data_IF_511304526865
#
_entry.id   IF_511304526865
#
_cell.length_a   1.000
_cell.length_b   1.000
_cell.length_c   1.000
_cell.angle_alpha   90.00
_cell.angle_beta   90.00
_cell.angle_gamma   90.00
#
_symmetry.space_group_name_H-M   'P 1'
#
loop_
_entity.id
_entity.type
_entity.pdbx_description
1 polymer ?
#
# COMPACT_ATOMS: atom_id res chain seq x y z
N UNK A 1 6.43 -27.29 23.33
CA UNK A 1 7.04 -27.55 22.61
C UNK A 1 7.81 -27.18 21.47
N UNK A 2 7.63 -25.87 20.80
CA UNK A 2 8.44 -25.62 19.41
C UNK A 2 7.70 -24.20 19.14
N UNK A 3 8.67 -22.81 19.39
CA UNK A 3 8.43 -21.66 19.42
C UNK A 3 9.16 -21.73 17.81
N UNK A 4 7.99 -21.55 16.97
CA UNK A 4 8.42 -20.54 15.59
C UNK A 4 7.75 -19.33 15.45
N UNK A 5 8.67 -18.50 16.38
CA UNK A 5 9.10 -17.10 15.91
C UNK A 5 8.54 -17.24 14.00
N UNK A 6 8.00 -16.55 13.30
CA UNK A 6 7.85 -16.19 12.13
C UNK A 6 8.20 -14.90 12.19
N UNK A 7 9.37 -14.25 11.14
CA UNK A 7 9.51 -13.01 10.69
C UNK A 7 8.63 -13.02 9.23
N UNK A 8 7.56 -11.85 9.76
CA UNK A 8 6.93 -11.08 9.06
C UNK A 8 7.42 -10.02 7.83
N UNK A 9 7.66 -9.73 6.83
CA UNK A 9 8.54 -8.92 6.08
C UNK A 9 7.00 -8.42 4.99
N UNK A 10 6.81 -7.33 5.61
CA UNK A 10 5.82 -6.74 4.68
C UNK A 10 6.13 -5.35 3.56
N UNK A 11 5.76 -6.13 2.26
CA UNK A 11 5.90 -5.05 1.88
C UNK A 11 4.55 -4.96 1.01
N UNK A 12 4.20 -3.65 0.20
CA UNK A 12 3.26 -3.14 0.12
C UNK A 12 1.58 -4.28 -0.64
N UNK A 13 2.49 -5.40 -0.80
CA UNK A 13 1.73 -6.44 -1.52
C UNK A 13 1.45 -7.43 -0.52
N UNK A 14 1.39 -7.61 0.63
CA UNK A 14 1.34 -8.26 1.27
C UNK A 14 -0.17 -9.12 2.38
N UNK A 15 -0.35 -10.10 2.07
CA UNK A 15 -1.73 -10.35 3.07
C UNK A 15 -1.34 -11.17 4.49
N UNK A 16 -2.13 -10.95 5.52
CA UNK A 16 -1.81 -11.88 7.06
C UNK A 16 -3.27 -13.04 6.23
N UNK A 17 -2.88 -13.93 6.46
CA UNK A 17 -3.30 -15.09 7.03
C UNK A 17 -3.01 -15.25 8.36
N UNK A 18 -4.57 -15.83 8.99
CA UNK A 18 -4.26 -16.37 10.29
C UNK A 18 -4.80 -17.66 9.68
N UNK A 19 -3.63 -18.50 10.04
CA UNK A 19 -4.14 -20.09 10.58
C UNK A 19 -4.00 -20.65 11.79
N UNK A 20 -4.97 -20.95 12.45
CA UNK A 20 -5.47 -21.33 13.75
C UNK A 20 -4.96 -20.18 14.45
N UNK A 21 -6.34 -19.60 15.19
CA UNK A 21 -6.21 -19.26 17.03
C UNK A 21 -6.53 -20.73 17.30
N UNK A 22 -5.59 -20.96 17.89
CA UNK A 22 -5.57 -21.90 18.99
C UNK A 22 -6.18 -21.40 20.47
N UNK A 23 -7.35 -21.40 21.24
CA UNK A 23 -7.39 -21.33 22.34
C UNK A 23 -6.88 -22.54 23.62
N UNK A 24 -5.63 -22.27 24.22
CA UNK A 24 -5.17 -22.87 24.64
C UNK A 24 -6.00 -22.95 26.19
N UNK A 25 -5.81 -24.19 26.83
CA UNK A 25 -7.26 -24.77 28.21
C UNK A 25 -6.97 -23.52 29.53
N UNK A 26 -5.56 -22.52 28.89
CA UNK A 26 -5.85 -21.72 30.21
C UNK A 26 -5.93 -20.34 29.58
N UNK A 27 -6.74 -20.09 28.78
CA UNK A 27 -7.26 -18.76 28.35
C UNK A 27 -6.51 -17.99 27.42
N UNK A 28 -5.39 -18.10 27.23
CA UNK A 28 -4.23 -17.01 27.21
C UNK A 28 -4.63 -16.99 24.96
N UNK A 29 -5.09 -16.03 24.45
CA UNK A 29 -4.62 -16.13 22.62
C UNK A 29 -3.45 -16.56 22.80
N UNK A 30 -2.98 -17.61 21.92
CA UNK A 30 -1.70 -17.94 21.04
C UNK A 30 -2.42 -18.02 20.00
N UNK A 31 -2.32 -16.52 19.61
CA UNK A 31 -2.37 -16.58 17.92
C UNK A 31 -1.07 -16.38 17.18
N UNK A 32 -1.04 -17.91 16.25
CA UNK A 32 -0.29 -17.78 15.30
C UNK A 32 -0.87 -17.53 13.87
N UNK A 33 -0.17 -16.11 14.05
CA UNK A 33 -0.43 -15.26 12.42
C UNK A 33 0.54 -15.53 11.53
N UNK A 34 0.18 -16.25 10.28
CA UNK A 34 0.90 -16.46 8.79
C UNK A 34 1.28 -15.32 7.92
N UNK A 35 1.72 -14.88 7.39
CA UNK A 35 2.03 -13.76 6.66
C UNK A 35 2.80 -14.49 5.22
N UNK A 36 1.21 -14.11 4.38
CA UNK A 36 1.99 -14.29 2.64
C UNK A 36 2.17 -13.11 2.16
N UNK A 37 2.47 -13.39 1.08
CA UNK A 37 2.91 -12.22 -0.29
C UNK A 37 2.10 -12.63 -1.26
N UNK A 38 1.09 -11.84 -1.97
CA UNK A 38 0.59 -11.68 -2.94
C UNK A 38 1.25 -11.76 -4.28
N UNK A 39 1.47 -11.80 -5.11
CA UNK A 39 2.05 -12.26 -6.90
C UNK A 39 1.79 -10.20 -6.99
N UNK A 40 0.62 -9.71 -6.42
CA UNK A 40 0.18 -8.54 -6.96
C UNK A 40 -0.94 -7.98 -6.30
N UNK A 41 -1.61 -6.72 -5.90
CA UNK A 41 -2.42 -6.35 -4.90
C UNK A 41 -3.77 -6.92 -5.72
N UNK A 42 -4.00 -7.49 -6.70
CA UNK A 42 -5.28 -8.03 -6.76
C UNK A 42 -5.63 -9.59 -6.24
N UNK A 43 -3.74 -10.36 -6.32
CA UNK A 43 -3.75 -11.73 -5.80
C UNK A 43 -4.44 -10.97 -3.72
N UNK A 44 -3.90 -10.68 -3.63
CA UNK A 44 -4.43 -10.19 -1.95
C UNK A 44 -6.06 -9.95 -1.99
N UNK A 45 -7.02 -9.45 -2.93
CA UNK A 45 -7.91 -9.33 -3.15
C UNK A 45 -8.91 -10.26 -2.99
N UNK A 46 -8.66 -11.52 -3.64
CA UNK A 46 -8.91 -12.33 -4.45
C UNK A 46 -8.79 -13.47 -3.18
N UNK A 47 -7.55 -13.67 -2.77
CA UNK A 47 -7.49 -14.61 -1.53
C UNK A 47 -8.55 -13.99 -0.40
N UNK A 48 -8.65 -12.70 0.16
CA UNK A 48 -9.53 -12.73 1.44
C UNK A 48 -11.03 -13.06 0.42
N UNK A 49 -11.52 -12.78 -0.83
CA UNK A 49 -13.08 -13.31 -1.28
C UNK A 49 -12.93 -14.65 -0.78
N UNK A 50 -11.63 -15.30 -1.73
CA UNK A 50 -12.26 -16.85 -1.90
C UNK A 50 -12.32 -17.45 -0.04
N UNK A 51 -11.79 -17.26 0.88
CA UNK A 51 -11.58 -17.42 2.45
C UNK A 51 -10.53 -18.26 2.49
N UNK A 52 -9.19 -17.56 1.99
CA UNK A 52 -7.80 -18.51 2.35
C UNK A 52 -6.95 -16.93 2.78
N UNK A 53 -7.60 -16.10 3.18
CA UNK A 53 -7.17 -15.27 4.52
C UNK A 53 -8.38 -14.82 4.59
N UNK A 54 -8.37 -14.21 6.22
CA UNK A 54 -8.75 -13.65 7.56
C UNK A 54 -8.57 -12.32 7.32
N UNK A 55 -7.30 -11.92 7.22
CA UNK A 55 -7.04 -10.58 7.52
C UNK A 55 -6.34 -9.79 5.86
N UNK A 56 -6.08 -8.59 5.45
CA UNK A 56 -5.17 -8.32 4.55
C UNK A 56 -4.85 -7.00 4.80
N UNK A 57 -3.53 -6.57 4.77
CA UNK A 57 -3.01 -5.64 4.97
C UNK A 57 -3.01 -4.74 3.05
N UNK A 58 -3.93 -4.02 2.97
CA UNK A 58 -4.59 -3.38 2.01
C UNK A 58 -3.69 -2.19 1.38
N UNK A 59 -3.49 -1.40 0.58
CA UNK A 59 -3.47 -0.35 -0.10
C UNK A 59 -4.89 0.55 -0.01
N UNK A 60 -5.23 1.76 0.37
CA UNK A 60 -6.55 2.37 0.37
C UNK A 60 -7.42 2.01 -0.89
N UNK A 61 -6.39 1.90 -2.45
CA UNK A 61 -7.16 1.48 -3.43
C UNK A 61 -7.72 0.53 -3.52
N UNK A 62 -7.12 -0.83 -3.04
CA UNK A 62 -6.82 -2.16 -2.92
C UNK A 62 -8.21 -1.93 -2.13
N UNK A 63 -7.87 -1.79 -0.84
CA UNK A 63 -9.32 -1.57 0.27
C UNK A 63 -10.55 -1.24 -0.54
N UNK A 64 -10.51 0.03 -1.28
CA UNK A 64 -11.67 0.07 -1.73
C UNK A 64 -12.27 -1.13 -2.90
N UNK A 65 -11.20 -1.72 -3.77
CA UNK A 65 -11.74 -2.47 -4.82
C UNK A 65 -12.27 -4.05 -3.82
N UNK A 66 -11.74 -4.29 -3.21
CA UNK A 66 -12.18 -5.65 -1.97
C UNK A 66 -13.36 -5.02 -1.37
N UNK A 67 -13.85 -3.85 -0.77
CA UNK A 67 -14.96 -3.48 -0.20
C UNK A 67 -16.03 -3.46 -1.60
N UNK A 68 -15.85 -3.03 -2.67
CA UNK A 68 -17.04 -2.96 -4.00
C UNK A 68 -16.78 -4.51 -4.51
N UNK A 69 -16.22 -6.02 -4.17
CA UNK A 69 -16.58 -6.99 -4.36
C UNK A 69 -16.74 -7.61 -3.57
N UNK A 70 -16.68 -7.32 -1.85
CA UNK A 70 -16.84 -8.11 -1.13
C UNK A 70 -18.49 -7.06 -0.41
N UNK A 71 -18.60 -6.20 -0.48
CA UNK A 71 -19.61 -4.95 0.40
C UNK A 71 -19.25 -5.18 1.80
N UNK A 72 -19.72 -5.45 2.71
CA UNK A 72 -19.91 -5.30 4.14
C UNK A 72 -18.95 -6.36 4.67
N UNK A 73 -18.98 -7.37 3.81
CA UNK A 73 -18.35 -8.85 4.53
C UNK A 73 -16.59 -8.31 4.81
N UNK A 74 -15.91 -6.69 4.65
CA UNK A 74 -14.75 -6.64 5.17
C UNK A 74 -15.15 -5.57 5.69
N UNK A 75 -14.17 -5.06 6.50
CA UNK A 75 -13.85 -3.74 7.58
C UNK A 75 -12.60 -3.57 7.83
N UNK A 76 -12.24 -2.49 7.89
CA UNK A 76 -10.99 -1.51 8.10
C UNK A 76 -10.92 -1.60 10.16
N UNK A 77 -9.94 -2.80 10.50
CA UNK A 77 -9.86 -2.17 11.71
C UNK A 77 -8.73 -1.45 12.49
N UNK A 78 -7.82 -1.44 11.92
CA UNK A 78 -6.70 -0.76 12.31
C UNK A 78 -5.47 -0.07 11.30
N UNK A 79 -4.92 1.08 11.15
CA UNK A 79 -4.29 1.17 10.39
C UNK A 79 -2.45 1.89 11.10
N UNK A 80 -1.48 1.68 10.47
CA UNK A 80 -0.41 2.32 11.55
C UNK A 80 -0.17 3.54 11.52
N UNK A 81 0.25 4.22 12.51
CA UNK A 81 0.95 5.57 12.69
C UNK A 81 2.46 5.28 12.12
N UNK A 82 3.13 6.57 11.46
CA UNK A 82 4.57 6.22 11.11
C UNK A 82 5.22 6.85 12.19
N UNK A 83 6.36 6.66 12.69
CA UNK A 83 7.41 6.98 13.63
C UNK A 83 7.45 8.48 13.98
N UNK A 84 7.17 9.35 12.74
CA UNK A 84 6.86 10.67 13.23
C UNK A 84 5.38 10.84 13.63
N UNK A 85 4.84 10.11 13.59
CA UNK A 85 3.31 9.96 13.90
C UNK A 85 2.10 10.54 13.35
N UNK A 86 2.06 10.66 11.67
CA UNK A 86 1.71 10.47 11.17
C UNK A 86 0.81 9.62 10.33
N UNK A 87 -0.42 9.71 10.01
CA UNK A 87 -1.48 8.71 9.42
C UNK A 87 -1.73 8.37 8.30
N UNK A 88 -0.71 8.64 7.56
CA UNK A 88 -0.74 9.32 6.13
C UNK A 88 0.55 9.29 5.17
N UNK A 89 0.59 9.04 4.02
CA UNK A 89 1.76 9.02 2.77
C UNK A 89 1.12 9.66 2.25
N UNK A 90 2.25 9.86 0.93
CA UNK A 90 2.09 10.32 -0.42
C UNK A 90 2.35 9.48 -1.21
N UNK A 91 1.98 9.93 -2.68
CA UNK A 91 2.05 9.59 -3.95
C UNK A 91 3.77 10.51 -4.18
N UNK A 92 4.94 10.07 -5.28
CA UNK A 92 5.93 11.08 -5.33
C UNK A 92 6.47 10.44 -7.12
N UNK A 93 6.38 11.58 -7.67
CA UNK A 93 6.85 11.50 -8.88
C UNK A 93 8.43 11.40 -8.93
N UNK A 94 9.01 10.51 -9.33
CA UNK A 94 10.98 10.48 -9.28
C UNK A 94 11.23 10.81 -10.82
N UNK A 95 12.30 11.26 -11.14
CA UNK A 95 12.87 11.73 -12.04
C UNK A 95 14.77 11.08 -11.67
N UNK A 96 15.25 10.44 -12.61
CA UNK A 96 17.04 10.75 -12.43
C UNK A 96 17.48 11.67 -12.00
N UNK A 97 18.23 11.80 -10.58
CA UNK A 97 18.58 13.39 -10.12
C UNK A 97 19.75 13.98 -11.24
N UNK A 98 20.36 13.47 -12.34
CA UNK A 98 20.84 14.13 -12.80
C UNK A 98 20.32 14.64 -14.52
N UNK A 99 19.12 14.74 -14.39
CA UNK A 99 17.99 14.49 -15.37
C UNK A 99 17.64 16.12 -15.62
N UNK A 100 17.37 16.34 -16.88
CA UNK A 100 17.09 18.75 -16.47
C UNK A 100 15.45 18.76 -16.27
N UNK A 101 14.69 17.71 -15.98
CA UNK A 101 13.32 17.52 -15.63
C UNK A 101 12.88 18.27 -14.22
N UNK A 102 12.50 19.31 -13.85
CA UNK A 102 12.30 19.93 -12.48
C UNK A 102 11.19 20.01 -12.30
N UNK A 103 9.81 19.85 -12.86
CA UNK A 103 8.53 20.22 -12.35
C UNK A 103 8.10 19.14 -13.72
N UNK A 104 6.54 18.43 -12.81
CA UNK A 104 5.72 17.74 -13.82
C UNK A 104 5.14 18.11 -15.66
N UNK A 105 5.69 19.69 -15.64
CA UNK A 105 5.09 19.79 -16.79
C UNK A 105 6.29 19.48 -18.02
N UNK A 106 7.49 19.56 -17.54
CA UNK A 106 8.40 19.11 -18.24
C UNK A 106 8.67 17.88 -18.52
N UNK A 107 7.78 17.00 -18.42
CA UNK A 107 7.50 15.76 -18.49
C UNK A 107 6.51 15.13 -19.38
N UNK A 108 6.30 16.42 -20.66
CA UNK A 108 5.16 16.73 -21.38
C UNK A 108 6.06 15.53 -22.73
N UNK A 109 5.09 14.61 -23.50
CA UNK A 109 6.11 13.62 -24.27
C UNK A 109 6.77 12.82 -23.73
N UNK A 110 6.67 12.41 -22.55
CA UNK A 110 8.12 11.63 -21.93
C UNK A 110 7.25 10.32 -21.40
N UNK A 111 8.19 9.73 -20.65
CA UNK A 111 7.64 8.61 -20.04
C UNK A 111 7.36 8.32 -19.18
N UNK A 112 6.07 7.66 -18.65
CA UNK A 112 5.70 7.46 -17.31
C UNK A 112 5.57 5.95 -16.63
N UNK A 113 6.38 5.50 -15.65
CA UNK A 113 5.98 4.46 -15.19
C UNK A 113 5.49 4.79 -13.91
N UNK A 114 4.13 3.57 -13.48
CA UNK A 114 3.50 3.52 -13.04
C UNK A 114 3.77 1.89 -12.10
N UNK A 115 3.46 1.50 -10.76
CA UNK A 115 3.69 0.59 -10.22
C UNK A 115 2.77 -0.27 -10.70
N UNK A 116 1.29 -0.63 -10.07
CA UNK A 116 0.33 -1.44 -10.19
C UNK A 116 -0.72 -0.99 -10.65
N UNK A 117 -2.43 -1.38 -11.42
CA UNK A 117 -3.40 -0.44 -11.46
C UNK A 117 -4.34 -0.82 -10.62
N UNK A 118 -3.90 -1.34 -9.22
CA UNK A 118 -4.48 -1.07 -8.15
C UNK A 118 -4.16 -0.45 -6.59
N UNK A 119 -2.35 -0.16 -7.05
CA UNK A 119 -1.69 0.69 -6.07
C UNK A 119 -2.58 2.03 -5.95
N UNK A 120 -2.72 2.61 -4.84
CA UNK A 120 -3.01 3.66 -4.48
C UNK A 120 -2.18 5.08 -4.87
N UNK A 121 -0.85 5.01 -4.45
CA UNK A 121 -0.11 5.71 -4.72
C UNK A 121 1.10 5.64 -6.00
N UNK A 122 0.66 4.59 -6.32
CA UNK A 122 1.54 4.28 -7.74
C UNK A 122 0.65 4.23 -8.88
N UNK A 123 -0.70 4.74 -9.15
CA UNK A 123 -0.94 4.99 -9.87
C UNK A 123 -2.94 5.51 -10.08
N UNK A 124 -3.78 5.14 -8.97
CA UNK A 124 -4.72 5.46 -8.75
C UNK A 124 -4.95 7.12 -8.69
N UNK A 125 -4.34 7.30 -7.61
CA UNK A 125 -4.44 9.04 -6.63
C UNK A 125 -3.67 9.69 -8.35
N UNK A 126 -2.07 9.14 -8.41
CA UNK A 126 -1.49 10.14 -9.10
C UNK A 126 -1.65 10.76 -10.56
N UNK A 127 -2.50 9.78 -11.27
CA UNK A 127 -3.42 9.27 -12.00
C UNK A 127 -4.63 10.18 -12.45
N UNK A 128 -5.14 10.66 -11.15
CA UNK A 128 -6.57 11.18 -10.96
C UNK A 128 -5.97 13.08 -10.91
N UNK A 129 -4.87 13.34 -10.01
CA UNK A 129 -4.46 14.48 -9.53
C UNK A 129 -4.14 15.05 -11.19
N UNK A 130 -3.10 14.54 -11.92
CA UNK A 130 -2.52 14.77 -13.01
C UNK A 130 -4.00 15.00 -13.74
N UNK A 131 -4.74 14.37 -13.94
CA UNK A 131 -6.48 14.55 -14.88
C UNK A 131 -6.65 16.43 -14.67
N UNK A 132 -6.78 16.29 -13.20
CA UNK A 132 -7.99 17.88 -12.64
C UNK A 132 -6.58 18.38 -12.53
N UNK A 133 -5.42 18.75 -12.85
CA UNK A 133 -4.65 19.68 -13.15
C UNK A 133 -4.49 19.62 -14.97
N UNK A 134 -5.59 19.15 -15.77
CA UNK A 134 -5.09 19.15 -17.23
C UNK A 134 -3.89 18.62 -17.74
N UNK A 135 -3.57 17.60 -16.84
CA UNK A 135 -2.30 16.58 -17.33
C UNK A 135 -2.69 15.35 -17.21
N UNK A 136 -3.56 14.95 -18.29
CA UNK A 136 -3.95 13.39 -18.26
C UNK A 136 -2.81 12.67 -19.07
N UNK A 137 -2.95 11.56 -18.10
CA UNK A 137 -1.34 10.76 -18.20
C UNK A 137 -1.88 10.03 -19.62
N UNK A 138 -2.75 9.86 -20.24
CA UNK A 138 -2.47 9.36 -21.49
C UNK A 138 -2.51 10.07 -22.75
N UNK A 139 -2.51 11.62 -22.40
CA UNK A 139 -1.84 12.52 -23.70
C UNK A 139 -1.14 13.42 -23.43
N UNK A 140 -0.61 13.44 -21.84
CA UNK A 140 0.30 14.00 -21.67
C UNK A 140 1.99 13.49 -22.00
N UNK A 141 1.82 12.15 -21.41
CA UNK A 141 3.20 11.28 -21.59
C UNK A 141 2.47 10.89 -22.77
N UNK A 142 4.20 10.65 -23.86
CA UNK A 142 4.48 9.70 -24.68
C UNK A 142 4.02 8.50 -24.80
N UNK A 143 4.39 7.52 -23.54
CA UNK A 143 4.24 6.43 -23.26
C UNK A 143 3.71 6.15 -21.67
N UNK A 144 3.00 5.53 -21.54
CA UNK A 144 2.92 5.30 -19.90
C UNK A 144 3.09 3.84 -19.82
N UNK A 145 3.35 2.67 -18.72
CA UNK A 145 3.85 1.80 -18.45
C UNK A 145 3.24 1.54 -17.18
N UNK A 146 3.17 0.26 -16.86
CA UNK A 146 3.20 -0.67 -15.13
C UNK A 146 4.51 -1.13 -14.92
N UNK A 147 5.47 -1.43 -13.63
CA UNK A 147 6.84 -1.46 -13.83
C UNK A 147 6.48 -2.43 -12.47
N UNK A 148 5.16 -2.68 -11.98
CA UNK A 148 4.83 -3.80 -11.28
C UNK A 148 5.13 -3.89 -9.86
N UNK A 149 5.83 -2.64 -9.28
CA UNK A 149 6.11 -2.86 -7.95
C UNK A 149 6.75 -0.78 -7.67
N UNK A 150 6.66 -0.53 -6.61
CA UNK A 150 7.26 0.53 -6.30
C UNK A 150 9.14 0.97 -6.34
N UNK A 151 9.39 -0.27 -6.25
CA UNK A 151 10.89 -0.82 -5.91
C UNK A 151 11.37 -0.63 -8.00
N UNK A 152 10.88 -1.32 -8.48
CA UNK A 152 10.36 -1.57 -9.94
C UNK A 152 10.73 0.10 -10.87
N UNK A 153 9.59 0.93 -10.17
CA UNK A 153 9.80 2.48 -10.71
C UNK A 153 10.86 2.81 -10.45
N UNK A 154 11.52 2.84 -9.34
CA UNK A 154 12.73 3.77 -9.33
C UNK A 154 13.68 3.26 -10.15
N UNK A 155 14.05 1.53 -9.64
CA UNK A 155 14.90 1.36 -10.63
C UNK A 155 14.93 1.46 -12.47
N UNK A 156 12.88 1.25 -12.81
CA UNK A 156 13.13 1.91 -14.51
C UNK A 156 13.64 3.46 -14.81
N UNK A 157 13.42 4.36 -13.36
CA UNK A 157 14.47 5.88 -13.62
C UNK A 157 15.72 5.62 -13.67
N UNK A 158 15.96 4.87 -13.18
CA UNK A 158 17.58 4.72 -12.72
C UNK A 158 18.58 4.81 -14.22
N UNK A 159 17.64 2.99 -14.67
CA UNK A 159 17.88 2.18 -16.06
C UNK A 159 17.54 2.96 -17.63
N UNK A 160 17.12 4.36 -16.87
CA UNK A 160 16.07 5.13 -18.29
C UNK A 160 15.12 4.32 -19.21
N UNK A 161 14.93 3.63 -18.56
CA UNK A 161 13.13 2.61 -19.16
C UNK A 161 12.02 3.45 -19.29
N UNK A 162 12.44 4.41 -18.16
CA UNK A 162 10.92 5.62 -18.24
C UNK A 162 11.73 6.77 -17.69
N UNK A 163 11.63 7.95 -17.79
CA UNK A 163 11.82 8.99 -17.51
C UNK A 163 11.59 9.63 -16.61
N UNK A 164 10.23 8.73 -16.25
CA UNK A 164 9.47 9.52 -14.50
C UNK A 164 8.82 8.12 -13.67
N UNK A 165 8.55 7.60 -12.73
CA UNK A 165 7.76 6.53 -11.77
C UNK A 165 7.22 7.38 -10.89
N UNK A 166 5.90 6.96 -10.47
CA UNK A 166 5.38 7.08 -9.30
C UNK A 166 5.72 6.37 -8.34
N UNK A 167 5.88 6.35 -6.75
CA UNK A 167 6.03 5.49 -5.63
C UNK A 167 5.60 6.00 -4.64
N UNK A 168 5.47 5.01 -3.66
CA UNK A 168 5.04 5.82 -2.14
C UNK A 168 6.39 6.40 -1.45
N UNK A 169 5.59 7.31 -0.72
CA UNK A 169 6.26 8.05 -0.07
C UNK A 169 6.00 8.40 1.35
N UNK A 170 6.62 7.91 2.58
CA UNK A 170 5.93 8.60 3.94
C UNK A 170 6.87 9.51 4.06
N UNK A 171 7.55 9.62 4.47
CA UNK A 171 8.44 11.13 4.71
C UNK A 171 10.17 11.01 3.97
N UNK A 172 11.13 12.15 4.43
CA UNK A 172 12.07 12.19 4.28
C UNK A 172 13.06 10.80 4.48
N UNK A 173 13.31 10.60 5.73
CA UNK A 173 14.18 9.18 6.43
C UNK A 173 12.75 8.05 5.29
N UNK A 174 11.58 7.54 5.44
CA UNK A 174 11.43 6.29 5.44
C UNK A 174 10.30 6.73 3.52
N UNK A 175 11.29 6.20 2.80
CA UNK A 175 10.41 6.35 1.45
C UNK A 175 11.13 5.08 0.72
N UNK A 176 10.31 4.54 -0.39
CA UNK A 176 10.53 3.55 -0.95
C UNK A 176 12.49 3.59 -1.73
N UNK A 177 12.85 4.60 -2.32
CA UNK A 177 14.43 4.74 -2.64
C UNK A 177 15.44 5.07 -1.83
N UNK A 178 14.98 5.44 -0.48
CA UNK A 178 15.59 5.90 1.13
C UNK A 178 15.83 4.70 1.24
N UNK A 179 14.56 3.69 1.19
CA UNK A 179 15.24 2.37 1.98
C UNK A 179 16.24 1.40 1.04
N UNK A 180 15.92 1.48 -0.53
CA UNK A 180 16.91 1.02 -1.65
C UNK A 180 18.06 1.28 -1.42
N UNK A 181 18.34 2.49 -0.78
CA UNK A 181 19.92 3.03 -1.22
C UNK A 181 20.92 2.58 0.26
N UNK A 182 19.37 2.23 1.20
CA UNK A 182 20.27 2.06 2.42
C UNK A 182 20.15 0.58 2.56
N UNK A 183 19.81 -0.43 1.36
CA UNK A 183 19.90 -1.58 1.38
C UNK A 183 20.84 -1.78 0.41
N UNK A 184 22.06 -0.95 -0.07
CA UNK A 184 22.85 -1.05 -1.13
C UNK A 184 22.31 -1.45 -2.43
N UNK A 185 21.10 -1.28 -2.70
CA UNK A 185 20.24 -1.84 -4.02
C UNK A 185 20.39 -0.20 -5.23
N UNK A 186 20.87 0.65 -4.25
CA UNK A 186 21.07 2.05 -5.50
C UNK A 186 22.15 2.61 -4.74
N UNK A 187 22.64 3.98 -5.65
CA UNK A 187 23.17 4.97 -4.53
C UNK A 187 22.12 5.65 -4.41
N UNK A 188 22.46 6.42 -3.51
CA UNK A 188 22.41 7.48 -2.74
C UNK A 188 22.04 8.60 -3.36
N UNK A 189 20.63 9.14 -3.23
CA UNK A 189 20.53 10.57 -4.45
C UNK A 189 20.38 10.05 -5.90
N UNK A 190 20.14 9.36 -6.52
CA UNK A 190 19.83 8.91 -7.64
C UNK A 190 18.88 9.22 -8.31
N UNK A 191 17.98 9.43 -7.70
CA UNK A 191 16.63 10.14 -7.69
C UNK A 191 16.34 11.09 -6.84
N UNK A 192 15.48 12.06 -7.65
CA UNK A 192 14.81 13.04 -6.84
C UNK A 192 13.33 13.28 -7.27
N UNK A 193 12.86 14.11 -6.51
CA UNK A 193 10.99 14.45 -6.66
C UNK A 193 10.89 15.46 -6.98
N UNK A 194 9.93 15.40 -8.33
CA UNK A 194 9.42 16.61 -8.99
C UNK A 194 8.22 16.80 -8.71
N UNK A 195 7.57 15.76 -7.96
CA UNK A 195 6.19 16.35 -7.42
C UNK A 195 5.50 15.21 -6.09
N UNK A 196 4.47 15.95 -5.39
CA UNK A 196 4.13 15.29 -4.34
C UNK A 196 2.71 15.09 -4.67
N UNK A 197 1.41 14.40 -3.75
CA UNK A 197 0.33 14.25 -4.12
C UNK A 197 0.33 14.67 -2.72
N UNK A 198 -1.31 15.66 -2.44
CA UNK A 198 -1.73 15.67 -1.00
C UNK A 198 -1.43 14.19 -0.16
N UNK A 199 -1.56 14.16 1.32
CA UNK A 199 -1.88 13.47 2.32
C UNK A 199 -2.95 12.00 2.13
N UNK A 200 -2.31 10.46 1.63
CA UNK A 200 -3.27 9.88 1.35
C UNK A 200 -3.60 8.95 2.62
N UNK A 201 -4.54 8.32 3.57
CA UNK A 201 -4.89 7.60 4.53
C UNK A 201 -3.71 6.41 4.17
N UNK A 202 -3.07 6.40 5.38
CA UNK A 202 -2.46 4.90 5.59
C UNK A 202 -3.30 3.56 5.04
N UNK A 203 -2.48 2.43 4.57
CA UNK A 203 -2.92 1.14 4.87
C UNK A 203 -4.27 0.56 5.66
N UNK A 204 -5.23 0.24 5.40
CA UNK A 204 -6.01 -0.41 6.55
C UNK A 204 -5.23 -1.65 6.59
N UNK A 205 -5.38 -2.24 7.80
CA UNK A 205 -5.51 -3.83 8.36
C UNK A 205 -7.07 -3.52 7.88
N UNK A 206 -7.34 -4.59 7.58
CA UNK A 206 -8.83 -5.17 6.98
C UNK A 206 -9.01 -6.49 7.54
N UNK A 207 -10.29 -7.03 8.41
CA UNK A 207 -10.98 -7.68 8.48
C UNK A 207 -11.55 -8.51 7.95
N UNK A 208 -12.26 -9.93 7.72
CA UNK A 208 -13.50 -10.32 7.34
C UNK A 208 -14.48 -10.79 8.47
N UNK A 209 -15.22 -10.11 7.93
CA UNK A 209 -16.71 -10.04 8.75
C UNK A 209 -17.63 -11.09 8.81
N UNK A 210 -17.46 -11.83 7.82
CA UNK A 210 -18.40 -13.37 8.00
C UNK A 210 -17.08 -14.45 9.14
N UNK A 211 -16.63 -13.98 9.59
CA UNK A 211 -15.93 -14.62 10.79
C UNK A 211 -16.25 -14.56 12.08
N UNK A 212 -16.79 -15.65 12.47
CA UNK A 212 -17.09 -16.02 13.77
C UNK A 212 -17.03 -14.59 14.60
N UNK A 213 -18.07 -14.18 15.77
CA UNK A 213 -17.76 -12.81 16.24
C UNK A 213 -16.90 -12.90 17.30
N UNK A 214 -16.79 -13.47 18.29
CA UNK A 214 -15.69 -14.16 18.97
C UNK A 214 -14.71 -14.27 18.63
N UNK A 215 -14.11 -14.85 17.47
CA UNK A 215 -12.79 -14.74 16.78
C UNK A 215 -12.22 -13.27 16.21
N UNK A 216 -13.31 -12.10 15.31
CA UNK A 216 -12.73 -10.91 15.41
C UNK A 216 -12.46 -10.19 16.52
N UNK A 217 -13.10 -10.44 17.61
CA UNK A 217 -12.91 -9.51 19.00
C UNK A 217 -11.87 -9.68 19.18
N UNK A 218 -11.29 -11.13 18.95
CA UNK A 218 -9.97 -11.77 19.58
C UNK A 218 -8.47 -11.12 18.55
N UNK A 219 -9.11 -11.52 17.53
CA UNK A 219 -7.78 -11.09 16.02
C UNK A 219 -7.93 -8.81 16.71
N UNK A 220 -8.82 -8.80 17.14
CA UNK A 220 -8.64 -7.24 16.92
C UNK A 220 -8.09 -7.04 18.42
N UNK A 221 -8.37 -7.64 19.47
CA UNK A 221 -7.76 -7.30 20.50
C UNK A 221 -6.37 -7.49 20.59
N UNK A 222 -5.73 -9.14 20.06
CA UNK A 222 -4.45 -9.31 19.95
C UNK A 222 -3.69 -8.11 19.07
N UNK A 223 -4.25 -7.75 18.06
CA UNK A 223 -3.75 -6.44 17.22
C UNK A 223 -3.48 -5.14 18.18
N UNK A 224 -4.44 -5.17 18.78
CA UNK A 224 -4.31 -3.92 19.69
C UNK A 224 -3.41 -3.76 20.74
N UNK A 225 -3.18 -4.97 21.24
CA UNK A 225 -2.29 -5.38 22.61
C UNK A 225 -0.47 -5.49 21.79
N UNK A 226 -0.45 -6.01 20.31
CA UNK A 226 0.41 -6.20 19.90
C UNK A 226 2.14 -4.96 20.14
N UNK A 227 1.61 -3.78 19.97
CA UNK A 227 2.34 -2.84 20.29
C UNK A 227 3.44 -3.08 21.56
N UNK A 228 2.48 -3.48 22.64
CA UNK A 228 3.26 -3.75 23.94
C UNK A 228 3.24 -5.07 24.06
N UNK A 229 2.74 -5.87 23.98
CA UNK A 229 3.27 -7.55 24.27
C UNK A 229 4.07 -7.56 23.34
N UNK A 230 4.58 -7.50 22.06
CA UNK A 230 5.64 -8.01 21.55
C UNK A 230 6.12 -6.85 20.85
N UNK A 231 6.93 -6.07 21.60
CA UNK A 231 7.52 -4.62 20.17
C UNK A 231 8.39 -4.77 19.11
N UNK A 232 8.98 -5.97 19.10
CA UNK A 232 9.82 -6.78 18.34
C UNK A 232 8.96 -6.98 16.69
N UNK A 233 7.70 -7.80 17.47
CA UNK A 233 7.32 -8.36 16.08
C UNK A 233 6.14 -7.66 15.64
N UNK A 234 5.70 -6.12 16.21
CA UNK A 234 5.34 -4.94 15.95
C UNK A 234 6.23 -4.22 14.87
N UNK A 235 7.34 -4.34 15.43
CA UNK A 235 8.62 -3.29 14.27
C UNK A 235 8.23 -3.99 12.91
N UNK A 236 8.60 -5.03 12.94
CA UNK A 236 9.07 -6.06 11.96
C UNK A 236 7.47 -5.97 11.12
N UNK A 237 6.89 -6.20 11.61
CA UNK A 237 5.46 -5.83 10.63
C UNK A 237 5.18 -4.35 10.22
N UNK A 238 5.12 -3.74 11.07
CA UNK A 238 5.12 -2.37 10.82
C UNK A 238 5.70 -1.44 10.10
N UNK A 239 7.06 -1.98 9.88
CA UNK A 239 8.36 -1.18 9.11
C UNK A 239 8.29 -0.40 10.40
N UNK A 240 8.40 -0.25 11.80
CA UNK A 240 8.81 0.64 12.69
C UNK A 240 8.02 1.72 12.63
N UNK A 241 6.59 1.16 12.47
CA UNK A 241 5.65 2.04 12.78
C UNK A 241 5.69 2.38 14.65
N UNK A 242 5.29 3.45 14.71
CA UNK A 242 5.20 4.32 16.11
C UNK A 242 3.89 3.31 16.89
N UNK A 243 2.61 3.16 16.62
CA UNK A 243 1.83 2.28 17.05
C UNK A 243 0.20 2.53 15.70
N UNK A 244 -0.56 2.08 16.54
CA UNK A 244 -1.65 1.73 15.88
C UNK A 244 -2.60 2.90 15.89
N UNK A 245 -3.42 3.32 14.68
CA UNK A 245 -5.19 3.78 14.66
C UNK A 245 -6.15 3.11 14.37
N UNK A 246 -7.15 3.33 15.15
CA UNK A 246 -8.29 2.71 14.48
C UNK A 246 -8.33 3.07 13.34
N UNK A 247 -9.21 2.54 12.54
CA UNK A 247 -9.54 2.61 10.63
C UNK A 247 -10.94 2.39 10.97
N UNK A 248 -12.00 3.05 10.33
CA UNK A 248 -12.74 3.04 9.67
C UNK A 248 -13.26 3.49 7.96
N UNK A 249 -14.28 2.90 7.68
CA UNK A 249 -14.48 2.93 6.34
C UNK A 249 -14.64 4.71 5.58
N UNK A 250 -14.94 5.06 6.36
CA UNK A 250 -15.23 6.40 6.31
C UNK A 250 -14.06 7.19 6.25
N UNK A 251 -12.58 7.16 6.74
CA UNK A 251 -11.54 7.29 6.43
C UNK A 251 -10.79 7.39 5.29
N UNK A 252 -11.90 6.32 4.49
CA UNK A 252 -10.96 6.47 2.96
C UNK A 252 -12.22 6.65 1.62
N UNK A 253 -13.54 6.97 2.36
CA UNK A 253 -14.44 7.61 1.40
C UNK A 253 -13.96 8.54 -0.05
N UNK A 254 -12.94 9.49 0.27
CA UNK A 254 -12.57 10.06 -1.00
C UNK A 254 -11.25 9.05 -1.78
N UNK A 255 -10.46 7.87 -1.27
CA UNK A 255 -10.09 7.32 -2.18
C UNK A 255 -11.13 6.29 -3.15
N UNK A 256 -12.28 6.12 -2.34
CA UNK A 256 -13.01 5.04 -2.89
C UNK A 256 -14.08 5.78 -4.06
N UNK A 257 -14.18 7.36 -3.63
CA UNK A 257 -14.44 7.99 -4.79
C UNK A 257 -13.55 8.14 -6.19
N UNK A 258 -12.57 8.74 -6.02
CA UNK A 258 -11.51 8.12 -6.94
C UNK A 258 -11.48 7.17 -8.06
N UNK A 259 -11.73 6.12 -7.30
CA UNK A 259 -11.39 4.84 -7.93
C UNK A 259 -12.50 5.02 -8.96
N UNK A 260 -14.11 4.85 -8.13
CA UNK A 260 -15.31 5.71 -9.09
C UNK A 260 -14.81 5.78 -10.12
N UNK A 261 -14.58 7.72 -10.27
CA UNK A 261 -14.41 8.33 -11.31
C UNK A 261 -13.26 7.57 -12.18
N UNK A 262 -12.42 7.23 -11.43
CA UNK A 262 -11.35 6.55 -12.54
C UNK A 262 -11.82 5.36 -13.22
N UNK A 263 -12.93 4.76 -12.36
CA UNK A 263 -13.59 3.44 -13.78
C UNK A 263 -14.64 4.07 -14.61
N UNK A 264 -15.16 4.86 -14.49
CA UNK A 264 -16.25 5.77 -14.91
C UNK A 264 -15.28 6.15 -16.25
N UNK A 265 -14.20 6.94 -16.30
CA UNK A 265 -13.78 6.97 -17.02
C UNK A 265 -12.95 6.30 -18.56
N UNK A 266 -12.59 5.17 -17.65
CA UNK A 266 -11.80 3.94 -18.46
C UNK A 266 -13.54 2.99 -18.90
N UNK A 267 -14.46 3.64 -18.85
CA UNK A 267 -15.63 3.06 -19.52
C UNK A 267 -16.31 3.83 -20.77
N UNK A 268 -15.88 4.98 -20.69
CA UNK A 268 -15.84 6.13 -21.59
C UNK A 268 -15.18 6.27 -22.55
N UNK A 269 -13.86 5.88 -22.37
CA UNK A 269 -12.74 5.87 -23.51
C UNK A 269 -12.56 4.19 -24.36
N UNK A 270 -13.46 3.43 -24.14
CA UNK A 270 -13.67 1.70 -24.55
C UNK A 270 -15.07 1.95 -25.28
N UNK A 271 -16.23 2.86 -24.97
CA UNK A 271 -17.48 3.27 -25.59
C UNK A 271 -17.26 3.84 -26.93
#
# INVERSE_FOLDING_TARGET
MFHHCHRILLGESAFLEIRRIQLDADRELRTNFRVFRGSDYAAVVEAMRAGHSELGYLGPASYGLARRVMGERIAPIFRYIDNEGLEGYHSVMLVKADSPFQQVQDLRGKTLGFSDPNSTSGFQVPGWFLRRQGMDPASFFARTGFTGSHEQGVMAVINGTFDAAVVAYSNERRNTFQRMAEKGMIPSGAVRVVWKSPLIPNSPIVIRKDLPAALQREVVAAFAALPERDPQAFRDMSSDARGLAVAKHEDYLDIVAILEENAARRRERRS
#
